data_IF_178972693516
#
_entry.id   IF_178972693516
#
_cell.length_a   1.000
_cell.length_b   1.000
_cell.length_c   1.000
_cell.angle_alpha   90.00
_cell.angle_beta   90.00
_cell.angle_gamma   90.00
#
_symmetry.space_group_name_H-M   'P 1'
#
loop_
_entity.id
_entity.type
_entity.pdbx_description
1 polymer ?
#
# COMPACT_ATOMS: atom_id res chain seq x y z
N UNK A 1 9.59 -1.18 13.99
CA UNK A 1 10.01 -1.06 13.70
C UNK A 1 10.56 0.49 12.74
N UNK A 2 11.61 1.31 13.47
CA UNK A 2 11.99 2.32 12.58
C UNK A 2 13.50 2.05 12.30
N UNK A 3 13.97 2.30 10.94
CA UNK A 3 15.29 2.31 10.84
C UNK A 3 15.43 3.28 10.05
N UNK A 4 15.77 4.42 10.06
CA UNK A 4 16.19 6.09 9.31
C UNK A 4 17.28 5.19 8.83
N UNK A 5 17.87 5.49 7.28
CA UNK A 5 16.28 5.81 6.25
C UNK A 5 16.34 4.03 5.75
N UNK A 6 16.53 3.63 6.26
CA UNK A 6 16.36 1.42 5.38
C UNK A 6 14.73 1.61 5.41
N UNK A 7 14.29 1.17 7.02
CA UNK A 7 13.14 0.37 7.02
C UNK A 7 12.46 1.19 8.08
N UNK A 8 11.20 0.95 7.62
CA UNK A 8 9.73 1.43 8.62
C UNK A 8 8.77 0.22 8.69
N UNK A 9 8.40 -0.04 10.08
CA UNK A 9 7.77 -1.23 9.99
C UNK A 9 6.69 -1.01 11.23
N UNK A 10 5.38 -0.98 10.78
CA UNK A 10 4.95 -0.97 11.48
C UNK A 10 3.16 -1.91 11.91
N UNK A 11 2.26 -2.06 12.68
CA UNK A 11 1.06 -2.86 12.87
C UNK A 11 -0.07 -2.09 12.05
N UNK A 12 -1.05 -2.31 11.88
CA UNK A 12 -2.03 -2.19 10.78
C UNK A 12 -3.72 -2.56 11.39
N UNK A 13 -4.24 -2.10 12.15
CA UNK A 13 -5.77 -2.54 12.39
C UNK A 13 -6.88 -1.88 11.47
N UNK A 14 -7.00 -3.05 10.62
CA UNK A 14 -8.38 -2.56 9.44
C UNK A 14 -9.47 -2.25 10.45
N UNK A 15 -10.30 -1.08 11.01
CA UNK A 15 -11.47 -0.73 11.70
C UNK A 15 -12.18 -0.42 11.08
N UNK A 16 -12.80 -0.98 9.72
CA UNK A 16 -13.75 -1.32 9.32
C UNK A 16 -14.39 -2.28 9.72
N UNK A 17 -15.70 -2.28 9.85
CA UNK A 17 -17.01 -3.24 10.09
C UNK A 17 -17.22 -4.16 9.13
N UNK A 18 -16.89 -4.20 8.13
CA UNK A 18 -16.43 -5.38 7.27
C UNK A 18 -15.42 -6.45 7.19
N UNK A 19 -14.14 -5.83 7.90
CA UNK A 19 -13.04 -6.06 8.46
C UNK A 19 -12.46 -6.50 9.97
N UNK A 20 -13.69 -6.76 10.89
CA UNK A 20 -14.02 -6.80 11.94
C UNK A 20 -13.76 -8.36 12.37
N UNK A 21 -12.83 -8.69 13.21
CA UNK A 21 -12.41 -9.71 13.06
C UNK A 21 -10.69 -10.53 12.52
N UNK A 22 -10.78 -9.77 11.38
CA UNK A 22 -9.48 -9.77 10.37
C UNK A 22 -8.16 -9.63 11.33
N UNK A 23 -8.06 -9.16 12.36
CA UNK A 23 -6.43 -9.29 13.27
C UNK A 23 -6.09 -7.63 13.23
N UNK A 24 -5.06 -8.04 13.40
CA UNK A 24 -4.04 -6.91 13.69
C UNK A 24 -2.85 -7.77 12.53
N UNK A 25 -2.59 -6.75 11.19
CA UNK A 25 -1.70 -7.05 10.16
C UNK A 25 -0.42 -6.37 10.17
N UNK A 26 0.62 -6.27 9.73
CA UNK A 26 1.84 -5.48 9.09
C UNK A 26 2.28 -5.17 8.33
N UNK A 27 3.07 -3.78 8.05
CA UNK A 27 2.91 -3.32 6.74
C UNK A 27 4.67 -2.96 6.91
N UNK A 28 5.20 -3.33 5.84
CA UNK A 28 6.62 -2.90 6.10
C UNK A 28 7.29 -2.49 4.74
N UNK A 29 8.11 -1.21 4.75
CA UNK A 29 8.54 -0.24 3.41
C UNK A 29 10.04 -0.79 3.93
N UNK A 30 10.79 -1.15 2.98
CA UNK A 30 12.33 -1.59 2.41
C UNK A 30 12.69 -0.89 1.19
N UNK A 31 13.65 0.30 1.38
CA UNK A 31 14.73 0.76 0.74
C UNK A 31 15.53 0.54 0.50
N UNK A 32 15.92 0.39 -0.41
CA UNK A 32 17.26 -0.22 -1.53
C UNK A 32 17.53 0.99 -2.49
N UNK A 33 18.53 1.29 -2.08
CA UNK A 33 20.11 2.14 -3.25
C UNK A 33 19.63 1.36 -4.54
N UNK A 34 19.62 2.07 -5.30
CA UNK A 34 19.95 1.76 -6.67
C UNK A 34 20.47 2.57 -7.58
N UNK A 35 21.61 2.61 -7.41
CA UNK A 35 22.35 3.65 -8.45
C UNK A 35 22.06 5.46 -7.88
N UNK A 36 21.00 6.26 -8.95
CA UNK A 36 20.83 6.99 -9.00
C UNK A 36 19.26 7.33 -8.29
N UNK A 37 18.42 6.03 -8.38
CA UNK A 37 17.10 5.90 -8.07
C UNK A 37 17.20 4.94 -6.82
N UNK A 38 16.04 4.73 -5.81
CA UNK A 38 15.69 4.10 -4.61
C UNK A 38 14.63 3.15 -5.49
N UNK A 39 15.00 1.56 -4.73
CA UNK A 39 14.14 0.34 -4.76
C UNK A 39 12.98 0.90 -3.63
N UNK A 40 12.07 0.60 -3.46
CA UNK A 40 10.72 0.77 -2.74
C UNK A 40 10.22 -0.77 -2.50
N UNK A 41 10.55 -1.51 -2.01
CA UNK A 41 9.43 -2.48 -1.52
C UNK A 41 8.48 -2.62 -0.35
N UNK A 42 7.11 -2.40 -0.96
CA UNK A 42 5.70 -2.61 0.19
C UNK A 42 5.45 -3.67 0.86
N UNK A 43 5.67 -4.56 1.84
CA UNK A 43 4.98 -5.55 2.03
C UNK A 43 4.01 -5.68 3.03
N UNK A 44 2.80 -6.34 2.96
CA UNK A 44 1.80 -6.19 3.69
C UNK A 44 1.44 -7.24 3.90
N UNK A 45 1.58 -7.89 4.92
CA UNK A 45 1.88 -9.24 5.88
C UNK A 45 1.03 -9.68 6.97
N UNK A 46 0.77 -10.92 7.69
CA UNK A 46 0.08 -10.89 8.94
C UNK A 46 -1.48 -10.95 8.36
N UNK A 47 -1.51 -11.39 7.43
CA UNK A 47 -3.44 -10.72 7.03
C UNK A 47 -4.01 -12.03 6.54
N UNK A 48 -5.10 -12.80 6.93
CA UNK A 48 -5.45 -13.68 6.35
C UNK A 48 -6.42 -13.58 4.61
N UNK A 49 -5.65 -14.75 3.95
CA UNK A 49 -5.73 -14.69 2.21
C UNK A 49 -7.40 -14.31 1.79
N UNK A 50 -8.46 -15.10 2.58
CA UNK A 50 -9.64 -14.75 2.29
C UNK A 50 -10.01 -13.45 2.83
N UNK A 51 -9.57 -12.75 3.55
CA UNK A 51 -9.68 -11.75 4.18
C UNK A 51 -10.38 -10.33 3.27
N UNK A 52 -11.72 -9.67 3.65
CA UNK A 52 -11.45 -8.36 2.92
C UNK A 52 -10.43 -7.32 3.13
N UNK A 53 -9.49 -7.22 4.14
CA UNK A 53 -8.30 -6.17 3.85
C UNK A 53 -7.25 -6.95 3.13
N UNK A 54 -7.48 -8.36 2.80
CA UNK A 54 -6.34 -9.17 1.85
C UNK A 54 -6.64 -8.32 0.43
N UNK A 55 -8.05 -8.31 0.15
CA UNK A 55 -8.86 -8.21 -1.23
C UNK A 55 -8.48 -6.51 -1.58
N UNK A 56 -8.87 -5.70 -0.31
CA UNK A 56 -9.01 -4.24 -0.55
C UNK A 56 -7.66 -3.59 -0.70
N UNK A 57 -6.53 -4.34 -0.24
CA UNK A 57 -5.03 -3.67 -0.18
C UNK A 57 -4.41 -4.36 -1.57
N UNK A 58 -4.73 -5.39 -2.18
CA UNK A 58 -4.30 -6.18 -3.25
C UNK A 58 -4.43 -4.87 -4.58
N UNK A 59 -5.26 -3.75 -4.26
CA UNK A 59 -5.45 -2.82 -5.31
C UNK A 59 -4.85 -1.61 -5.18
N UNK A 60 -4.99 -1.75 -3.26
CA UNK A 60 -4.90 -0.20 -3.27
C UNK A 60 -3.78 0.43 -3.23
N UNK A 61 -2.57 -0.38 -2.43
CA UNK A 61 -1.04 -0.07 -2.23
C UNK A 61 -0.44 -0.31 -3.86
N UNK A 62 -1.25 -0.78 -4.87
CA UNK A 62 -0.06 -0.38 -6.47
C UNK A 62 -0.69 1.29 -6.69
N UNK A 63 -1.64 1.53 -6.44
CA UNK A 63 -2.30 3.14 -6.62
C UNK A 63 -1.86 4.17 -5.55
N UNK A 64 -1.27 3.98 -4.26
CA UNK A 64 -0.46 4.42 -3.53
C UNK A 64 1.26 4.37 -3.98
N UNK A 65 1.23 3.64 -4.31
CA UNK A 65 2.91 3.73 -5.00
C UNK A 65 3.08 3.62 -6.33
N UNK A 66 2.29 4.16 -7.21
CA UNK A 66 2.02 4.60 -8.92
C UNK A 66 1.79 6.13 -8.17
N UNK A 67 1.16 7.21 -6.87
CA UNK A 67 0.85 8.12 -7.12
C UNK A 67 1.96 8.69 -6.26
N UNK A 68 2.55 8.08 -4.95
CA UNK A 68 3.84 8.60 -4.67
C UNK A 68 5.11 8.55 -5.93
N UNK A 69 5.10 7.82 -6.89
CA UNK A 69 6.17 7.70 -7.90
C UNK A 69 5.89 9.25 -8.63
N UNK A 70 4.86 9.39 -9.26
CA UNK A 70 4.36 10.71 -9.74
C UNK A 70 4.84 11.91 -9.20
N UNK A 71 4.40 11.79 -7.84
CA UNK A 71 4.74 12.74 -6.61
C UNK A 71 6.45 13.15 -6.82
N UNK A 72 7.53 12.28 -6.82
CA UNK A 72 8.41 12.61 -6.49
C UNK A 72 9.19 12.67 -8.09
N UNK A 73 8.36 12.22 -9.37
CA UNK A 73 8.99 12.21 -10.71
C UNK A 73 8.68 13.86 -11.27
N UNK A 74 7.41 14.20 -10.73
CA UNK A 74 6.91 15.16 -11.47
C UNK A 74 6.90 16.80 -10.73
N UNK A 75 6.73 16.26 -9.32
CA UNK A 75 6.25 17.47 -8.04
C UNK A 75 4.72 17.58 -8.13
N UNK A 76 3.58 16.31 -8.89
CA UNK A 76 1.90 16.46 -8.62
C UNK A 76 2.33 14.73 -8.22
N UNK A 77 0.94 14.35 -6.96
CA UNK A 77 0.16 13.61 -7.34
C UNK A 77 -0.61 13.01 -8.34
N UNK A 78 -0.98 11.35 -8.72
CA UNK A 78 -1.69 11.53 -9.46
C UNK A 78 -2.90 12.20 -9.63
N UNK A 79 -4.12 12.32 -9.97
CA UNK A 79 -5.67 13.19 -10.39
C UNK A 79 -6.05 12.00 -9.64
N UNK A 80 -7.06 12.88 -8.23
CA UNK A 80 -7.87 11.84 -7.69
C UNK A 80 -9.35 10.76 -8.27
N UNK A 81 -9.48 11.55 -9.64
CA UNK A 81 -10.31 10.86 -9.88
C UNK A 81 -9.92 9.30 -10.72
N UNK A 82 -8.14 9.70 -11.22
CA UNK A 82 -7.58 8.20 -11.65
C UNK A 82 -7.75 7.43 -10.60
N UNK A 83 -7.38 7.86 -9.56
CA UNK A 83 -7.66 7.24 -8.11
C UNK A 83 -8.81 6.55 -7.45
N UNK A 84 -9.99 7.14 -7.65
CA UNK A 84 -11.52 6.63 -7.72
C UNK A 84 -12.00 5.39 -8.49
N UNK A 85 -11.15 5.60 -9.90
CA UNK A 85 -11.62 4.56 -10.31
C UNK A 85 -10.76 3.46 -10.37
N UNK A 86 -9.77 3.19 -9.92
CA UNK A 86 -9.70 1.73 -9.66
C UNK A 86 -10.44 0.88 -8.56
N UNK A 87 -11.17 1.39 -7.74
CA UNK A 87 -12.17 0.96 -6.98
C UNK A 87 -13.31 0.19 -7.51
N UNK A 88 -13.59 0.93 -8.56
CA UNK A 88 -15.03 0.20 -9.49
C UNK A 88 -14.72 -0.51 -10.66
N UNK A 89 -13.09 -1.17 -11.19
CA UNK A 89 -13.37 -1.67 -11.92
C UNK A 89 -12.65 -3.54 -11.21
N UNK A 90 -12.54 -3.56 -9.89
CA UNK A 90 -12.17 -4.48 -9.27
C UNK A 90 -13.67 -5.29 -8.63
N UNK A 91 -14.29 -4.32 -8.88
CA UNK A 91 -15.35 -4.67 -8.24
C UNK A 91 -16.38 -5.40 -9.61
N UNK A 92 -15.68 -5.44 -10.88
CA UNK A 92 -16.66 -5.99 -11.96
C UNK A 92 -15.73 -7.35 -12.68
N UNK A 93 -14.86 -7.58 -11.90
CA UNK A 93 -14.17 -9.00 -12.11
C UNK A 93 -14.19 -10.15 -11.01
#
# INVERSE_FOLDING_TARGET
VSDPPHRLAYTWNNRKDEAKGEGTSRVTFDLEPRGKVVKLTVTHDDLGEDGKTFRDISGGWPMVIASLKSLLETGHPLPADVLAQSKKEISCA
#
